data_IF_458680174418
#
_entry.id   IF_458680174418
#
_cell.length_a   1.000
_cell.length_b   1.000
_cell.length_c   1.000
_cell.angle_alpha   90.00
_cell.angle_beta   90.00
_cell.angle_gamma   90.00
#
_symmetry.space_group_name_H-M   'P 1'
#
loop_
_entity.id
_entity.type
_entity.pdbx_description
1 polymer ?
#
# COMPACT_ATOMS: atom_id res chain seq x y z
N UNK A 1 10.55 -40.61 26.14
CA UNK A 1 10.82 -38.86 26.07
C UNK A 1 10.04 -38.66 24.48
N UNK A 2 8.74 -38.18 24.84
CA UNK A 2 7.81 -38.15 23.60
C UNK A 2 7.78 -36.45 23.17
N UNK A 3 8.34 -36.98 22.07
CA UNK A 3 8.33 -35.61 20.91
C UNK A 3 7.22 -35.50 20.45
N UNK A 4 6.33 -34.42 21.36
CA UNK A 4 5.32 -33.51 20.88
C UNK A 4 5.20 -33.44 19.57
N UNK A 5 3.95 -33.44 18.91
CA UNK A 5 3.79 -32.85 17.80
C UNK A 5 3.59 -31.62 17.64
N UNK A 6 4.70 -30.80 17.54
CA UNK A 6 4.57 -29.00 17.13
C UNK A 6 3.13 -29.03 16.19
N UNK A 7 2.06 -28.85 16.68
CA UNK A 7 0.91 -28.71 15.73
C UNK A 7 1.21 -27.21 14.90
N UNK A 8 1.32 -27.16 13.36
CA UNK A 8 1.23 -26.36 12.52
C UNK A 8 0.00 -26.30 12.31
N UNK A 9 -0.47 -25.40 12.89
CA UNK A 9 -1.85 -24.68 13.02
C UNK A 9 -1.81 -23.34 11.91
N UNK A 10 -2.64 -23.68 10.95
CA UNK A 10 -2.27 -22.23 10.23
C UNK A 10 -3.12 -21.36 10.85
N UNK A 11 -2.07 -20.59 11.75
CA UNK A 11 -2.56 -19.19 12.75
C UNK A 11 -3.04 -18.53 11.40
N UNK A 12 -4.30 -18.29 11.90
CA UNK A 12 -5.41 -17.33 10.86
C UNK A 12 -4.53 -16.07 10.42
N UNK A 13 -4.10 -16.17 9.17
CA UNK A 13 -3.12 -14.61 8.82
C UNK A 13 -3.92 -13.41 8.97
N UNK A 14 -5.20 -13.29 8.96
CA UNK A 14 -5.89 -12.25 8.80
C UNK A 14 -6.26 -11.47 10.42
N UNK A 15 -5.22 -10.49 10.74
CA UNK A 15 -4.98 -9.85 11.84
C UNK A 15 -6.02 -8.53 11.70
N UNK A 16 -6.31 -7.52 12.69
CA UNK A 16 -7.43 -6.24 12.21
C UNK A 16 -6.05 -5.48 11.84
N UNK A 17 -4.58 -5.48 12.02
CA UNK A 17 -3.91 -4.81 11.50
C UNK A 17 -3.89 -4.93 9.77
N UNK A 18 -3.58 -6.49 9.73
CA UNK A 18 -3.57 -6.51 8.42
C UNK A 18 -4.89 -5.92 7.44
N UNK A 19 -5.63 -6.21 7.68
CA UNK A 19 -6.79 -5.48 7.04
C UNK A 19 -6.88 -3.70 6.58
N UNK A 20 -6.18 -3.06 7.30
CA UNK A 20 -5.52 -1.83 7.46
C UNK A 20 -4.69 -1.56 5.96
N UNK A 21 -3.82 -2.68 6.45
CA UNK A 21 -2.73 -2.28 5.15
C UNK A 21 -3.25 -3.15 3.97
N UNK A 22 -4.29 -3.50 3.69
CA UNK A 22 -5.00 -4.19 2.65
C UNK A 22 -6.05 -2.90 2.01
N UNK A 23 -6.03 -2.25 3.12
CA UNK A 23 -7.23 -0.79 2.42
C UNK A 23 -6.09 -0.23 2.38
N UNK A 24 -4.85 0.30 2.65
CA UNK A 24 -3.61 0.67 1.92
C UNK A 24 -3.48 0.67 0.58
N UNK A 25 -2.91 -0.49 0.31
CA UNK A 25 -3.09 -0.95 -1.03
C UNK A 25 -3.94 -1.11 -1.76
N UNK A 26 -5.58 -1.05 -1.46
CA UNK A 26 -6.54 -1.21 -2.22
C UNK A 26 -6.46 0.59 -3.07
N UNK A 27 -6.35 1.23 -1.83
CA UNK A 27 -6.36 2.56 -1.92
C UNK A 27 -5.40 3.17 -3.15
N UNK A 28 -3.75 2.21 -3.45
CA UNK A 28 -3.02 2.49 -4.21
C UNK A 28 -3.47 2.13 -5.33
N UNK A 29 -4.18 0.88 -5.56
CA UNK A 29 -4.57 0.60 -6.83
C UNK A 29 -5.52 1.17 -7.40
N UNK A 30 -6.51 1.86 -6.84
CA UNK A 30 -7.81 2.96 -6.78
C UNK A 30 -7.09 4.44 -7.19
N UNK A 31 -5.71 4.52 -6.64
CA UNK A 31 -5.17 6.09 -6.97
C UNK A 31 -4.83 5.59 -8.52
N UNK A 32 -3.92 4.36 -9.20
CA UNK A 32 -3.65 4.10 -10.49
C UNK A 32 -4.52 4.20 -11.06
N UNK A 33 -5.88 3.34 -10.88
CA UNK A 33 -6.70 3.47 -11.82
C UNK A 33 -7.59 4.77 -12.06
N UNK A 34 -7.72 5.62 -11.24
CA UNK A 34 -7.92 6.78 -11.43
C UNK A 34 -6.93 7.85 -12.28
N UNK A 35 -6.24 7.72 -12.08
CA UNK A 35 -4.43 8.41 -12.94
C UNK A 35 -4.79 7.75 -13.98
N UNK A 36 -5.17 6.06 -14.46
CA UNK A 36 -5.43 6.10 -15.92
C UNK A 36 -6.76 6.86 -16.46
N UNK A 37 -7.22 7.22 -16.06
CA UNK A 37 -8.63 8.06 -16.39
C UNK A 37 -8.64 9.37 -16.42
N UNK A 38 -7.60 10.01 -15.97
CA UNK A 38 -7.05 11.20 -16.03
C UNK A 38 -7.82 11.89 -14.94
N UNK A 39 -7.97 11.19 -14.05
CA UNK A 39 -9.18 11.57 -12.82
C UNK A 39 -7.72 12.05 -11.77
N UNK A 40 -6.99 12.86 -12.10
CA UNK A 40 -5.86 13.31 -10.91
C UNK A 40 -6.07 13.96 -9.57
N UNK A 41 -7.20 14.49 -9.43
CA UNK A 41 -7.33 15.21 -8.00
C UNK A 41 -8.00 13.94 -7.36
N UNK A 42 -8.58 12.87 -7.55
CA UNK A 42 -9.09 11.78 -6.73
C UNK A 42 -8.17 11.06 -6.85
N UNK A 43 -7.17 10.95 -8.00
CA UNK A 43 -5.82 9.78 -7.64
C UNK A 43 -4.86 10.09 -6.61
N UNK A 44 -4.45 11.48 -6.57
CA UNK A 44 -3.84 12.14 -5.42
C UNK A 44 -4.49 11.97 -4.21
N UNK A 45 -5.91 12.20 -3.94
CA UNK A 45 -6.65 11.71 -3.13
C UNK A 45 -7.07 10.25 -2.42
N UNK A 46 -7.09 9.62 -3.12
CA UNK A 46 -6.38 7.89 -2.74
C UNK A 46 -5.19 7.91 -2.29
N UNK A 47 -3.96 8.20 -2.52
CA UNK A 47 -2.37 8.17 -2.10
C UNK A 47 -2.99 9.01 -1.09
N UNK A 48 -3.59 9.99 -0.40
CA UNK A 48 -3.34 10.82 0.64
C UNK A 48 -4.55 9.45 1.69
N UNK A 49 -5.08 8.85 1.06
CA UNK A 49 -6.36 8.55 1.82
C UNK A 49 -5.49 6.58 2.59
N UNK A 50 -4.50 6.33 1.05
CA UNK A 50 -3.81 5.40 1.83
C UNK A 50 -2.66 5.72 2.76
N UNK A 51 -2.16 6.91 3.26
CA UNK A 51 -1.27 6.99 4.72
C UNK A 51 -2.64 6.83 5.60
N UNK A 52 -3.47 7.37 5.49
CA UNK A 52 -3.94 6.92 6.66
C UNK A 52 -4.61 5.80 7.03
N UNK A 53 -4.57 4.86 5.78
CA UNK A 53 -4.55 3.53 6.84
C UNK A 53 -3.66 2.42 7.19
N UNK A 54 -2.58 3.01 6.60
CA UNK A 54 -0.95 2.91 6.93
C UNK A 54 -0.67 3.54 8.49
N UNK A 55 -0.88 4.41 8.62
CA UNK A 55 -0.78 4.91 9.95
C UNK A 55 -1.82 4.04 11.00
N UNK A 56 -2.72 3.75 10.45
CA UNK A 56 -3.78 3.29 11.62
C UNK A 56 -3.38 1.96 11.55
N UNK A 57 -2.65 1.59 10.66
CA UNK A 57 -2.46 -0.37 10.63
C UNK A 57 -1.70 -0.68 11.62
N UNK A 58 -0.56 -0.12 12.02
CA UNK A 58 0.78 0.53 12.68
C UNK A 58 0.34 0.97 14.17
N UNK A 59 -0.75 1.58 14.15
CA UNK A 59 -1.13 1.49 15.64
C UNK A 59 -2.07 0.92 15.97
N UNK A 60 -2.63 0.14 15.20
CA UNK A 60 -3.60 -0.79 15.82
C UNK A 60 -2.54 -2.21 16.45
N UNK A 61 -1.87 -2.37 15.40
CA UNK A 61 -0.73 -3.39 15.76
C UNK A 61 0.03 -3.42 17.15
N UNK A 62 0.06 -2.29 17.64
CA UNK A 62 0.45 -2.04 18.29
C UNK A 62 -0.51 -1.93 19.87
N UNK A 63 -1.33 -1.43 19.74
CA UNK A 63 -2.64 -1.17 20.76
C UNK A 63 -2.56 -2.58 21.14
N UNK A 64 -2.95 -3.58 19.96
CA UNK A 64 -3.30 -4.73 20.11
C UNK A 64 -2.28 -5.81 20.14
N UNK A 65 -1.25 -5.41 20.89
CA UNK A 65 0.17 -6.64 20.59
C UNK A 65 0.02 -7.55 19.43
N UNK A 66 0.01 -7.20 18.74
CA UNK A 66 -0.73 -7.95 17.35
C UNK A 66 0.35 -7.72 16.16
N UNK A 67 1.91 -7.04 16.41
CA UNK A 67 3.13 -7.05 15.19
C UNK A 67 3.60 -8.21 15.19
N UNK A 68 3.16 -8.60 13.67
CA UNK A 68 4.29 -9.67 13.56
C UNK A 68 4.95 -9.96 12.21
N UNK A 69 6.03 -10.76 11.97
CA UNK A 69 6.65 -10.24 10.68
C UNK A 69 6.18 -10.77 9.51
N UNK A 70 4.93 -11.18 8.83
CA UNK A 70 4.42 -11.25 7.98
C UNK A 70 3.77 -10.17 8.05
N UNK A 71 2.86 -9.18 8.78
CA UNK A 71 2.44 -8.16 8.60
C UNK A 71 3.09 -7.15 8.37
N UNK A 72 4.64 -7.42 9.15
CA UNK A 72 5.64 -5.97 8.58
C UNK A 72 6.07 -6.45 7.16
N UNK A 73 6.82 -7.45 6.53
CA UNK A 73 6.49 -7.77 4.98
C UNK A 73 5.77 -7.37 4.34
N UNK A 74 3.90 -7.73 4.69
CA UNK A 74 2.98 -7.35 3.84
C UNK A 74 2.71 -5.70 3.79
N UNK A 75 2.90 -4.83 4.68
CA UNK A 75 3.07 -3.55 4.86
C UNK A 75 4.12 -2.52 4.13
N UNK A 76 5.24 -3.71 4.13
CA UNK A 76 6.68 -2.98 3.51
C UNK A 76 5.94 -3.36 1.07
N UNK A 77 5.22 -4.24 1.50
CA UNK A 77 4.46 -4.86 -0.32
C UNK A 77 3.37 -3.68 -0.29
N UNK A 78 2.52 -3.19 0.41
CA UNK A 78 1.72 -2.32 0.41
C UNK A 78 2.30 -0.86 0.22
N UNK A 79 2.93 -0.68 1.11
CA UNK A 79 3.80 0.89 0.59
C UNK A 79 4.57 0.91 -0.54
N UNK A 80 5.38 -0.19 -0.81
CA UNK A 80 5.83 0.31 -2.22
C UNK A 80 4.54 0.51 -3.67
N UNK A 81 3.45 -0.38 -3.44
CA UNK A 81 2.42 0.00 -4.20
C UNK A 81 2.17 1.69 -4.04
N UNK A 82 1.92 2.08 -3.26
CA UNK A 82 0.84 3.14 -2.22
C UNK A 82 1.80 4.42 -2.80
N UNK A 83 3.05 4.33 -2.52
CA UNK A 83 3.56 5.51 -2.21
C UNK A 83 5.03 5.35 -2.93
N UNK A 84 5.22 4.30 -3.48
CA UNK A 84 6.17 4.17 -4.76
C UNK A 84 5.11 4.10 -5.99
N UNK A 85 4.48 3.37 -6.45
CA UNK A 85 4.34 3.18 -7.35
C UNK A 85 3.01 4.11 -8.08
N UNK A 86 1.77 4.05 -6.94
CA UNK A 86 1.09 5.00 -7.20
C UNK A 86 1.18 6.45 -7.60
N UNK A 87 2.20 6.92 -6.87
CA UNK A 87 2.49 8.62 -7.10
C UNK A 87 3.52 8.69 -8.40
N UNK A 88 4.87 7.76 -8.21
CA UNK A 88 5.34 7.72 -9.66
C UNK A 88 4.66 7.87 -11.42
N UNK A 89 3.37 6.35 -11.56
CA UNK A 89 2.44 6.37 -12.13
C UNK A 89 1.36 7.91 -12.39
N UNK A 90 0.77 8.31 -11.20
CA UNK A 90 0.25 9.31 -11.73
C UNK A 90 1.19 11.31 -11.98
N UNK A 91 2.42 10.89 -11.78
CA UNK A 91 3.25 12.26 -12.12
C UNK A 91 3.39 11.55 -13.82
N UNK A 92 3.89 10.38 -14.05
CA UNK A 92 4.39 9.87 -15.39
C UNK A 92 2.59 10.38 -16.30
N UNK A 93 1.64 10.34 -16.00
CA UNK A 93 0.55 10.49 -16.30
C UNK A 93 0.11 11.79 -16.38
N UNK A 94 0.31 12.80 -15.68
CA UNK A 94 0.34 14.29 -15.43
C UNK A 94 0.80 14.69 -16.94
N UNK A 95 2.14 14.34 -16.62
CA UNK A 95 3.34 14.36 -17.63
C UNK A 95 3.03 14.04 -18.94
N UNK A 96 2.90 12.97 -19.26
CA UNK A 96 2.11 12.80 -20.87
C UNK A 96 1.06 13.64 -21.41
N UNK A 97 0.01 13.31 -20.11
CA UNK A 97 -1.17 14.46 -20.80
C UNK A 97 -1.07 15.89 -21.18
N UNK A 98 -0.20 16.49 -20.28
CA UNK A 98 -0.04 18.12 -20.28
C UNK A 98 1.62 18.38 -21.59
N UNK A 99 2.77 17.78 -21.04
CA UNK A 99 4.06 18.01 -21.67
C UNK A 99 4.59 16.88 -21.86
N UNK A 100 4.83 16.15 -23.15
CA UNK A 100 5.33 15.08 -23.21
C UNK A 100 6.94 14.78 -23.38
N UNK A 101 7.18 16.14 -23.57
CA UNK A 101 8.92 16.81 -23.39
C UNK A 101 9.19 16.46 -22.45
N UNK A 102 8.41 16.71 -20.96
CA UNK A 102 8.98 16.24 -19.65
C UNK A 102 8.98 15.12 -19.66
N UNK A 103 8.67 14.11 -19.96
CA UNK A 103 8.54 12.69 -19.54
C UNK A 103 10.09 12.21 -18.96
N UNK A 104 11.06 12.74 -19.94
CA UNK A 104 12.53 12.22 -19.07
C UNK A 104 12.63 12.55 -17.51
N UNK A 105 12.05 13.79 -17.46
CA UNK A 105 12.27 14.30 -16.37
C UNK A 105 10.94 13.26 -14.98
N UNK A 106 10.02 12.90 -15.44
CA UNK A 106 9.30 11.97 -14.68
C UNK A 106 9.53 11.18 -14.09
N UNK A 107 10.62 10.29 -14.58
CA UNK A 107 10.65 8.48 -14.91
C UNK A 107 12.18 8.73 -14.44
N UNK A 108 12.63 9.53 -13.94
CA UNK A 108 14.10 9.90 -13.01
C UNK A 108 13.86 10.08 -11.44
N UNK A 109 13.10 10.43 -11.54
CA UNK A 109 12.38 10.92 -10.06
C UNK A 109 11.80 9.04 -9.38
#
# INVERSE_FOLDING_TARGET
MGVEPQKGGMKLFFTVPNAFTLLNLISGFISIYLAALSEYLLSFMFIVIAIVFDGLDGFVARMLNAASDFGRELDSLCDEVSFGVAPAFLLVKITLDRNPELIVYAVIV
#
